data_IF_559181468157
#
_entry.id   IF_559181468157
#
_cell.length_a   1.000
_cell.length_b   1.000
_cell.length_c   1.000
_cell.angle_alpha   90.00
_cell.angle_beta   90.00
_cell.angle_gamma   90.00
#
_symmetry.space_group_name_H-M   'P 1'
#
loop_
_entity.id
_entity.type
_entity.pdbx_description
1 polymer ?
#
# COMPACT_ATOMS: atom_id res chain seq x y z
N UNK A 1 -0.49 -63.24 21.45
CA UNK A 1 -1.35 -63.90 19.85
C UNK A 1 -1.85 -62.44 19.58
N UNK A 2 -1.51 -61.39 18.94
CA UNK A 2 -1.37 -59.85 18.49
C UNK A 2 -1.15 -59.59 17.61
N UNK A 3 -1.70 -59.53 16.12
CA UNK A 3 -1.00 -58.76 15.62
C UNK A 3 -2.06 -58.12 14.46
N UNK A 4 -2.89 -57.02 14.68
CA UNK A 4 -3.30 -55.75 13.11
C UNK A 4 -3.11 -54.53 14.11
N UNK A 5 -2.48 -53.61 13.60
CA UNK A 5 -2.29 -52.09 13.38
C UNK A 5 -0.82 -51.41 12.52
N UNK A 6 -0.46 -52.78 11.28
CA UNK A 6 0.80 -52.16 10.64
C UNK A 6 0.51 -51.69 9.08
N UNK A 7 -0.73 -51.20 8.69
CA UNK A 7 -1.42 -50.81 7.57
C UNK A 7 -1.29 -49.22 7.10
N UNK A 8 -1.76 -48.35 8.46
CA UNK A 8 -1.64 -47.04 8.23
C UNK A 8 -0.63 -46.15 7.92
N UNK A 9 1.12 -46.51 7.76
CA UNK A 9 2.18 -46.43 8.11
C UNK A 9 2.48 -46.28 6.93
N UNK A 10 1.77 -46.43 5.64
CA UNK A 10 2.80 -46.36 4.54
C UNK A 10 2.19 -45.37 3.01
N UNK A 11 1.39 -44.69 3.77
CA UNK A 11 0.71 -43.52 2.94
C UNK A 11 1.73 -41.90 3.01
N UNK A 12 2.27 -41.82 3.88
CA UNK A 12 2.96 -40.67 4.38
C UNK A 12 4.48 -40.34 3.57
N UNK A 13 4.85 -41.67 3.02
CA UNK A 13 6.32 -41.95 2.52
C UNK A 13 6.67 -41.15 1.60
N UNK A 14 4.93 -41.04 0.49
CA UNK A 14 5.12 -40.76 -0.72
C UNK A 14 4.76 -39.54 -1.56
N UNK A 15 5.16 -38.67 -1.05
CA UNK A 15 5.30 -36.95 -1.59
C UNK A 15 6.54 -36.64 -1.36
N UNK A 16 7.63 -36.90 -0.80
CA UNK A 16 9.16 -36.47 -0.53
C UNK A 16 9.75 -37.47 -1.67
N UNK A 17 9.90 -36.59 -2.93
CA UNK A 17 11.02 -37.05 -3.85
C UNK A 17 10.79 -36.29 -5.10
N UNK A 18 11.31 -35.15 -5.35
CA UNK A 18 11.79 -34.51 -6.57
C UNK A 18 12.33 -33.35 -6.24
N UNK A 19 14.02 -33.14 -5.65
CA UNK A 19 14.39 -32.16 -6.21
C UNK A 19 15.85 -32.80 -7.17
N UNK A 20 16.08 -32.18 -7.91
CA UNK A 20 17.12 -31.85 -8.49
C UNK A 20 16.86 -31.02 -9.88
N UNK A 21 17.48 -29.86 -10.33
CA UNK A 21 18.86 -29.36 -9.88
C UNK A 21 18.97 -27.76 -10.22
N UNK A 22 19.15 -26.76 -8.95
CA UNK A 22 20.02 -26.38 -9.34
C UNK A 22 21.32 -25.98 -8.06
N UNK A 23 22.45 -25.36 -8.77
CA UNK A 23 23.76 -25.76 -8.34
C UNK A 23 24.33 -25.05 -7.23
N UNK A 24 24.81 -25.07 -6.23
CA UNK A 24 25.20 -24.81 -4.64
C UNK A 24 26.44 -23.58 -5.21
N UNK A 25 26.37 -21.91 -5.37
CA UNK A 25 27.25 -21.34 -4.95
C UNK A 25 27.59 -21.16 -3.59
N UNK A 26 29.38 -21.97 -3.56
CA UNK A 26 29.61 -21.82 -2.53
C UNK A 26 29.58 -20.59 -1.79
N UNK A 27 29.07 -20.11 -0.62
CA UNK A 27 29.60 -18.70 0.05
C UNK A 27 30.03 -19.27 1.83
N UNK A 28 31.40 -18.59 1.96
CA UNK A 28 31.93 -19.59 3.30
C UNK A 28 31.43 -18.40 4.37
N UNK A 29 30.85 -19.01 5.08
CA UNK A 29 30.02 -18.62 6.23
C UNK A 29 31.61 -18.22 7.31
N UNK A 30 31.70 -17.41 6.87
CA UNK A 30 33.08 -16.47 7.79
C UNK A 30 32.30 -15.75 9.07
N UNK A 31 32.58 -16.08 10.62
CA UNK A 31 31.56 -15.68 11.24
C UNK A 31 32.14 -14.13 11.11
N UNK A 32 31.39 -13.34 11.74
CA UNK A 32 31.59 -11.60 11.35
C UNK A 32 32.72 -11.13 13.09
N UNK A 33 34.11 -10.99 12.73
CA UNK A 33 34.77 -10.92 13.48
C UNK A 33 34.20 -9.63 15.01
N UNK A 34 33.95 -9.49 15.88
CA UNK A 34 34.00 -8.56 17.25
C UNK A 34 34.88 -7.40 17.06
N UNK A 35 34.79 -6.62 16.02
CA UNK A 35 35.37 -5.57 15.79
C UNK A 35 34.50 -4.44 15.66
N UNK A 36 33.10 -4.26 15.10
CA UNK A 36 32.05 -3.42 15.62
C UNK A 36 32.49 -2.36 16.59
N UNK A 37 32.63 -2.76 18.08
CA UNK A 37 32.29 -2.90 19.20
C UNK A 37 33.42 -1.93 19.81
N UNK A 38 34.62 -2.29 19.65
CA UNK A 38 35.74 -1.62 19.96
C UNK A 38 36.31 -0.76 18.82
N UNK A 39 36.43 0.56 18.62
CA UNK A 39 36.96 2.02 18.11
C UNK A 39 36.52 2.90 18.99
N UNK A 40 37.32 2.78 20.46
CA UNK A 40 37.08 4.07 21.29
C UNK A 40 38.12 5.01 21.07
N UNK A 41 37.74 5.25 20.21
CA UNK A 41 38.67 6.55 19.33
C UNK A 41 38.20 8.23 18.91
N UNK A 42 38.68 8.60 19.53
CA UNK A 42 38.32 10.18 19.55
C UNK A 42 37.70 10.63 18.26
N UNK A 43 36.26 11.33 18.07
CA UNK A 43 35.24 11.83 17.33
C UNK A 43 36.63 13.08 17.11
N UNK A 44 37.64 12.61 16.10
CA UNK A 44 38.00 14.10 15.98
C UNK A 44 36.50 14.91 14.78
N UNK A 45 36.70 16.06 15.33
CA UNK A 45 36.17 17.13 14.71
C UNK A 45 36.27 17.95 13.90
N UNK A 46 37.03 16.96 12.74
CA UNK A 46 37.10 18.10 11.29
C UNK A 46 35.65 17.98 10.25
N UNK A 47 35.89 18.77 10.16
CA UNK A 47 34.24 19.48 8.90
C UNK A 47 34.86 18.43 7.88
N UNK A 48 34.24 17.56 7.53
CA UNK A 48 34.48 16.90 6.12
C UNK A 48 34.42 18.01 4.73
N UNK A 49 35.27 18.06 3.92
CA UNK A 49 35.77 18.66 3.14
C UNK A 49 34.67 18.80 2.16
N UNK A 50 34.01 20.29 2.38
CA UNK A 50 32.40 19.79 1.76
C UNK A 50 32.39 20.36 0.04
N UNK A 51 31.92 19.91 -1.00
CA UNK A 51 31.81 20.17 -2.48
C UNK A 51 30.55 18.61 -3.21
N UNK A 52 31.73 17.36 -3.96
CA UNK A 52 31.62 16.75 -4.20
C UNK A 52 30.53 15.67 -3.45
N UNK A 53 30.37 15.34 -2.50
CA UNK A 53 29.88 14.46 -1.08
C UNK A 53 28.37 14.90 -1.28
N UNK A 54 28.56 15.67 -0.59
CA UNK A 54 26.69 17.01 -0.49
C UNK A 54 25.97 16.84 -1.94
N UNK A 55 26.85 17.51 -2.85
CA UNK A 55 25.86 17.14 -4.48
C UNK A 55 25.37 16.08 -4.44
N UNK A 56 26.03 14.78 -4.46
CA UNK A 56 25.71 13.36 -4.19
C UNK A 56 24.86 13.16 -3.64
N UNK A 57 24.77 13.33 -2.66
CA UNK A 57 23.51 13.25 -1.62
C UNK A 57 22.28 13.93 -1.98
N UNK A 58 22.21 15.06 -2.03
CA UNK A 58 21.20 16.06 -2.39
C UNK A 58 20.43 15.60 -3.89
N UNK A 59 21.28 15.16 -5.14
CA UNK A 59 20.64 14.55 -6.26
C UNK A 59 20.46 13.75 -6.01
N UNK A 60 21.11 12.07 -4.91
CA UNK A 60 20.11 11.25 -4.91
C UNK A 60 18.58 11.42 -4.24
N UNK A 61 18.32 12.18 -2.92
CA UNK A 61 17.60 12.33 -2.47
C UNK A 61 16.67 13.41 -3.00
N UNK A 62 16.95 14.28 -4.15
CA UNK A 62 15.82 14.38 -5.48
C UNK A 62 15.37 13.59 -5.80
N UNK A 63 16.64 12.87 -6.80
CA UNK A 63 15.58 11.67 -8.07
C UNK A 63 14.71 10.82 -6.52
N UNK A 64 15.35 10.08 -5.57
CA UNK A 64 14.43 9.93 -4.71
C UNK A 64 13.15 10.28 -4.34
N UNK A 65 12.91 11.78 -4.22
CA UNK A 65 11.45 12.37 -3.85
C UNK A 65 11.13 12.75 -5.15
N UNK A 66 11.09 12.79 -6.54
CA UNK A 66 10.70 12.94 -7.46
C UNK A 66 10.12 11.52 -7.78
N UNK A 67 10.67 10.09 -7.60
CA UNK A 67 10.29 8.73 -8.15
C UNK A 67 9.06 8.52 -7.50
N UNK A 68 9.49 8.88 -5.71
CA UNK A 68 8.24 8.69 -4.81
C UNK A 68 7.38 9.86 -5.02
N UNK A 69 7.20 10.60 -5.87
CA UNK A 69 6.40 11.85 -5.99
C UNK A 69 5.52 11.48 -7.51
N UNK A 70 5.54 11.08 -8.36
CA UNK A 70 5.42 10.41 -9.57
C UNK A 70 4.87 9.26 -9.15
N UNK A 71 4.87 8.26 -8.16
CA UNK A 71 4.40 6.73 -7.74
C UNK A 71 3.28 7.17 -6.79
N UNK A 72 3.29 8.47 -6.02
CA UNK A 72 2.03 8.76 -4.96
C UNK A 72 1.07 9.18 -5.57
N UNK A 73 1.51 9.72 -6.30
CA UNK A 73 -0.08 11.13 -6.98
C UNK A 73 -1.03 10.04 -7.73
N UNK A 74 -0.88 9.24 -8.10
CA UNK A 74 -2.05 8.50 -8.76
C UNK A 74 -2.21 7.96 -8.21
N UNK A 75 -1.35 7.17 -7.05
CA UNK A 75 -1.95 6.19 -6.01
C UNK A 75 -3.11 7.33 -4.88
N UNK A 76 -2.71 8.47 -4.51
CA UNK A 76 -3.42 9.40 -3.86
C UNK A 76 -4.89 9.94 -4.61
N UNK A 77 -4.67 9.68 -5.66
CA UNK A 77 -6.38 10.01 -6.44
C UNK A 77 -6.74 8.34 -6.16
N UNK A 78 -6.37 7.37 -6.32
CA UNK A 78 -7.03 5.98 -6.04
C UNK A 78 -7.55 5.85 -5.00
N UNK A 79 -6.52 6.46 -3.73
CA UNK A 79 -7.31 6.26 -2.12
C UNK A 79 -8.14 7.57 -2.45
N UNK A 80 -8.57 8.27 -2.89
CA UNK A 80 -9.60 9.21 -2.79
C UNK A 80 -11.20 8.43 -3.52
N UNK A 81 -11.16 7.96 -4.65
CA UNK A 81 -12.41 7.23 -5.30
C UNK A 81 -12.66 6.38 -4.20
N UNK A 82 -11.47 5.61 -3.81
CA UNK A 82 -11.68 4.48 -2.71
C UNK A 82 -12.47 4.74 -1.73
N UNK A 83 -11.64 6.06 -0.98
CA UNK A 83 -12.83 6.13 0.19
C UNK A 83 -13.72 6.76 0.05
N UNK A 84 -14.09 7.68 -0.49
CA UNK A 84 -15.24 8.17 -1.33
C UNK A 84 -16.47 7.23 -2.24
N UNK A 85 -16.02 6.35 -2.12
CA UNK A 85 -16.92 5.04 -3.13
C UNK A 85 -18.28 5.02 -3.42
N UNK A 86 -18.97 5.93 -2.21
CA UNK A 86 -20.48 5.98 -2.10
C UNK A 86 -20.64 7.13 -3.36
N UNK A 87 -21.94 6.69 -4.12
CA UNK A 87 -22.67 7.45 -5.02
C UNK A 87 -23.25 8.74 -4.73
N UNK A 88 -23.26 9.04 -3.54
CA UNK A 88 -23.56 10.31 -3.15
C UNK A 88 -21.96 11.66 -3.19
N UNK A 89 -21.21 10.92 -3.38
CA UNK A 89 -19.76 11.51 -3.63
C UNK A 89 -19.05 11.69 -4.71
N UNK A 90 -20.31 11.42 -6.42
CA UNK A 90 -19.23 11.70 -7.33
C UNK A 90 -19.28 12.87 -8.05
N UNK A 91 -20.23 13.68 -7.69
CA UNK A 91 -20.61 15.24 -7.89
C UNK A 91 -19.25 16.02 -7.30
N UNK A 92 -18.80 15.80 -5.93
CA UNK A 92 -17.78 16.01 -5.14
C UNK A 92 -17.15 15.81 -5.55
N UNK A 93 -16.55 14.35 -5.89
CA UNK A 93 -15.17 13.79 -6.51
C UNK A 93 -14.05 14.60 -6.46
N UNK A 94 -14.08 15.76 -7.59
CA UNK A 94 -12.82 16.74 -8.15
C UNK A 94 -12.30 17.41 -6.95
N UNK A 95 -13.29 18.04 -5.69
CA UNK A 95 -13.36 18.50 -4.63
C UNK A 95 -13.04 17.49 -3.60
N UNK A 96 -12.93 16.31 -3.14
CA UNK A 96 -12.70 15.66 -2.23
C UNK A 96 -11.51 14.74 -2.58
N UNK A 97 -11.07 14.39 -3.83
CA UNK A 97 -9.46 14.24 -4.59
C UNK A 97 -8.67 15.40 -3.95
N UNK A 98 -8.59 16.66 -4.51
CA UNK A 98 -7.73 17.56 -4.11
C UNK A 98 -7.89 18.18 -2.41
N UNK A 99 -8.87 17.75 -1.77
CA UNK A 99 -8.69 17.04 -0.42
C UNK A 99 -7.82 16.49 0.14
N UNK A 100 -7.81 15.16 -0.07
CA UNK A 100 -6.88 14.03 0.03
C UNK A 100 -5.16 14.17 -0.30
N UNK A 101 -5.23 15.18 -1.78
CA UNK A 101 -3.90 14.99 -2.42
C UNK A 101 -3.35 15.76 -1.07
N UNK A 102 -4.01 17.32 -0.85
CA UNK A 102 -3.42 18.01 -0.04
C UNK A 102 -3.64 17.46 1.35
N UNK A 103 -4.52 16.80 2.04
CA UNK A 103 -3.94 15.92 3.38
C UNK A 103 -2.44 15.30 2.79
N UNK A 104 -2.48 14.74 2.36
CA UNK A 104 -0.96 13.70 2.17
C UNK A 104 0.07 14.67 1.98
N UNK A 105 -0.25 15.88 1.61
CA UNK A 105 1.02 16.66 1.56
C UNK A 105 1.56 17.08 2.82
N UNK A 106 0.51 17.82 3.05
CA UNK A 106 0.47 18.63 5.09
C UNK A 106 1.08 17.27 5.85
N UNK A 107 0.41 16.08 5.74
CA UNK A 107 1.16 15.14 6.31
C UNK A 107 2.75 14.41 6.52
N UNK A 108 2.86 14.50 5.12
CA UNK A 108 4.32 13.98 4.85
C UNK A 108 5.52 15.31 4.67
N UNK A 109 4.85 16.54 4.88
CA UNK A 109 5.39 18.03 5.17
C UNK A 109 6.05 17.82 7.12
N UNK A 110 4.61 17.48 8.06
CA UNK A 110 4.74 17.16 8.97
C UNK A 110 5.84 16.16 9.68
N UNK A 111 5.64 14.97 8.97
CA UNK A 111 5.95 13.65 9.33
C UNK A 111 7.90 13.91 8.81
N UNK A 112 7.80 14.54 7.97
CA UNK A 112 9.61 14.95 7.66
C UNK A 112 10.17 15.87 8.59
N UNK A 113 9.02 17.33 8.92
CA UNK A 113 10.02 17.75 9.78
C UNK A 113 10.00 17.11 11.06
N UNK A 114 8.90 16.27 11.88
CA UNK A 114 9.09 15.78 13.04
C UNK A 114 9.50 14.63 13.32
N UNK A 115 9.96 14.06 12.38
CA UNK A 115 10.57 12.03 12.30
C UNK A 115 11.77 12.57 12.84
N UNK A 116 12.36 11.51 13.58
CA UNK A 116 13.54 11.83 14.05
C UNK A 116 14.10 10.33 13.78
N UNK A 117 13.34 9.83 12.46
CA UNK A 117 14.11 8.70 11.69
C UNK A 117 14.62 9.11 10.03
N UNK A 118 15.90 9.53 10.11
CA UNK A 118 17.16 10.13 8.91
C UNK A 118 16.45 9.65 7.53
N UNK A 119 16.14 7.96 7.64
CA UNK A 119 15.46 7.35 6.43
C UNK A 119 14.43 7.20 5.42
N UNK A 120 13.41 7.23 6.80
CA UNK A 120 12.11 7.22 6.94
C UNK A 120 11.01 7.74 6.03
N UNK A 121 9.84 7.36 5.43
CA UNK A 121 8.84 8.30 4.43
C UNK A 121 7.93 7.22 5.21
N UNK A 122 6.69 8.91 5.73
CA UNK A 122 5.53 8.47 6.03
C UNK A 122 4.69 8.61 4.87
N UNK A 123 4.24 7.72 4.42
CA UNK A 123 3.22 7.24 2.94
C UNK A 123 1.88 7.17 3.81
N UNK A 124 0.87 7.52 3.04
CA UNK A 124 -0.26 7.09 3.63
C UNK A 124 -0.28 5.69 3.29
N UNK A 125 -1.58 4.65 4.21
CA UNK A 125 -1.18 3.48 4.48
C UNK A 125 -2.53 3.14 3.41
N UNK A 126 -2.69 2.16 2.41
CA UNK A 126 -3.63 1.36 1.95
C UNK A 126 -4.58 0.71 2.90
N UNK A 127 -4.30 0.24 3.87
CA UNK A 127 -5.17 -0.27 4.49
C UNK A 127 -6.19 0.42 5.38
N UNK A 128 -5.90 1.87 5.86
CA UNK A 128 -6.32 2.71 6.57
C UNK A 128 -7.78 3.34 5.97
N UNK A 129 -7.35 3.18 4.60
CA UNK A 129 -8.21 3.78 3.12
C UNK A 129 -9.47 2.99 3.63
N UNK A 130 -9.11 1.78 3.62
CA UNK A 130 -10.43 0.89 3.74
C UNK A 130 -11.16 1.16 4.82
N UNK A 131 -10.90 1.00 5.80
CA UNK A 131 -11.75 1.18 7.10
C UNK A 131 -12.55 3.15 6.86
N UNK A 132 -12.00 4.22 6.67
CA UNK A 132 -12.32 5.20 5.74
C UNK A 132 -13.48 5.02 5.09
N UNK A 133 -13.37 4.03 4.22
CA UNK A 133 -14.54 4.07 3.32
C UNK A 133 -15.34 3.16 3.76
N UNK A 134 -14.70 2.46 4.41
CA UNK A 134 -16.15 1.99 5.17
C UNK A 134 -17.07 2.74 6.01
N UNK A 135 -16.32 3.71 6.88
CA UNK A 135 -16.91 4.63 7.87
C UNK A 135 -17.79 5.59 6.83
N UNK A 136 -17.23 6.37 5.86
CA UNK A 136 -17.53 7.22 5.15
C UNK A 136 -19.16 6.55 4.18
N UNK A 137 -19.11 5.50 3.72
CA UNK A 137 -20.64 4.26 3.24
C UNK A 137 -21.49 4.38 4.23
N UNK A 138 -20.71 4.23 5.71
CA UNK A 138 -21.92 3.70 6.98
C UNK A 138 -22.85 5.53 7.34
N UNK A 139 -22.24 6.37 7.31
CA UNK A 139 -22.56 7.84 7.25
C UNK A 139 -23.18 8.05 6.45
N UNK A 140 -22.70 7.82 5.36
CA UNK A 140 -24.16 8.04 4.15
C UNK A 140 -25.21 7.80 3.99
N UNK A 141 -25.23 6.32 4.42
CA UNK A 141 -26.53 5.37 4.94
C UNK A 141 -27.17 5.55 5.88
N UNK A 142 -26.36 5.45 7.44
CA UNK A 142 -27.15 6.51 8.18
C UNK A 142 -27.60 7.71 8.30
N UNK A 143 -27.30 8.69 7.29
CA UNK A 143 -28.15 10.00 7.11
C UNK A 143 -29.29 9.84 5.96
N UNK A 144 -29.28 9.08 5.54
CA UNK A 144 -30.52 8.52 4.79
C UNK A 144 -30.45 9.21 3.53
N UNK A 145 -31.92 9.24 2.64
CA UNK A 145 -32.20 9.75 1.70
C UNK A 145 -32.23 11.55 1.55
N UNK A 146 -33.32 11.84 2.47
CA UNK A 146 -33.77 13.04 3.02
C UNK A 146 -32.55 14.39 3.47
N UNK A 147 -31.19 13.82 3.34
CA UNK A 147 -30.41 14.94 3.79
C UNK A 147 -29.52 15.52 2.72
N UNK A 148 -29.40 16.52 2.49
CA UNK A 148 -29.20 17.17 0.95
C UNK A 148 -27.39 16.68 0.89
N UNK A 149 -27.16 16.39 -0.22
CA UNK A 149 -25.76 15.47 -0.69
C UNK A 149 -25.03 16.33 0.03
N UNK A 150 -24.50 18.16 -0.27
CA UNK A 150 -23.48 18.62 0.93
C UNK A 150 -22.95 18.40 1.91
N UNK A 151 -24.30 18.52 2.61
CA UNK A 151 -24.30 18.01 4.38
C UNK A 151 -23.94 16.60 4.56
N UNK A 152 -23.87 15.71 3.46
CA UNK A 152 -23.74 14.32 3.70
C UNK A 152 -22.02 14.58 3.71
N UNK A 153 -21.42 14.99 2.77
CA UNK A 153 -20.15 15.13 2.49
C UNK A 153 -19.32 16.34 3.27
N UNK A 154 -20.21 16.93 4.03
CA UNK A 154 -19.70 18.01 4.77
C UNK A 154 -19.72 17.03 6.32
N UNK A 155 -20.72 16.26 6.82
CA UNK A 155 -20.63 15.25 8.08
C UNK A 155 -19.45 14.18 7.58
N UNK A 156 -19.57 13.60 6.59
CA UNK A 156 -18.27 12.62 5.98
C UNK A 156 -17.21 13.37 6.29
N UNK A 157 -16.85 14.22 6.36
CA UNK A 157 -15.27 14.59 6.08
C UNK A 157 -15.27 15.02 7.54
N UNK A 158 -15.47 15.51 8.45
CA UNK A 158 -15.30 15.62 9.74
C UNK A 158 -15.72 14.72 10.51
N UNK A 159 -16.30 13.98 10.95
CA UNK A 159 -16.26 12.55 11.42
C UNK A 159 -15.11 12.09 11.00
N UNK A 160 -14.76 11.93 10.02
CA UNK A 160 -13.60 10.91 9.28
C UNK A 160 -12.48 11.64 10.04
N UNK A 161 -12.36 13.37 9.73
CA UNK A 161 -11.49 13.71 10.91
C UNK A 161 -11.36 13.67 12.38
N UNK A 162 -12.25 13.88 12.73
CA UNK A 162 -12.35 13.09 14.47
C UNK A 162 -11.85 11.90 14.53
N UNK A 163 -12.22 11.07 13.54
CA UNK A 163 -11.81 9.93 14.01
C UNK A 163 -10.38 9.17 13.42
N UNK A 164 -10.48 10.09 12.45
CA UNK A 164 -8.35 9.81 12.32
C UNK A 164 -7.72 10.95 13.54
N UNK A 165 -8.18 12.45 13.96
CA UNK A 165 -7.57 12.36 14.88
C UNK A 165 -7.55 12.29 15.72
N UNK A 166 -8.56 11.20 17.12
CA UNK A 166 -8.81 10.76 18.10
C UNK A 166 -8.16 9.12 17.50
N UNK A 167 -7.75 8.25 16.70
CA UNK A 167 -6.71 7.44 16.38
C UNK A 167 -5.55 7.45 16.49
N UNK A 168 -4.99 8.94 15.99
CA UNK A 168 -3.66 9.45 16.06
C UNK A 168 -3.51 10.08 17.53
N UNK A 169 -4.38 10.41 18.66
CA UNK A 169 -3.85 10.65 19.64
C UNK A 169 -3.95 9.48 20.79
N UNK A 170 -4.88 8.09 20.38
CA UNK A 170 -4.74 6.81 21.35
C UNK A 170 -3.28 6.04 20.10
N UNK A 171 -2.25 6.44 19.11
CA UNK A 171 -1.44 5.83 18.61
C UNK A 171 -0.48 6.65 19.68
N UNK A 172 -0.49 7.89 19.66
CA UNK A 172 0.33 8.50 20.63
C UNK A 172 0.89 7.78 22.02
N UNK A 173 -0.23 7.71 22.55
CA UNK A 173 -0.58 7.12 23.75
C UNK A 173 -0.15 5.98 24.25
N UNK A 174 -0.27 4.75 23.14
CA UNK A 174 0.04 3.72 22.81
C UNK A 174 1.56 3.37 22.81
N UNK A 175 1.96 4.76 22.02
CA UNK A 175 3.20 4.46 21.95
C UNK A 175 4.26 4.99 23.35
N UNK A 176 3.49 5.61 23.91
CA UNK A 176 4.38 6.05 25.22
C UNK A 176 3.99 5.13 26.79
N UNK A 177 2.87 4.28 26.36
CA UNK A 177 2.59 3.33 26.98
C UNK A 177 3.68 2.20 26.99
N UNK A 178 4.23 2.07 25.67
CA UNK A 178 5.46 1.00 24.83
C UNK A 178 4.58 -0.41 25.01
N UNK A 179 2.80 -0.19 24.70
CA UNK A 179 2.04 -1.20 24.30
C UNK A 179 2.47 -1.80 22.78
N UNK A 180 3.67 -1.29 21.85
CA UNK A 180 3.78 -2.01 20.71
C UNK A 180 4.11 -3.30 20.63
N UNK A 181 4.67 -3.75 21.69
CA UNK A 181 4.64 -5.03 21.92
C UNK A 181 3.25 -5.72 22.44
N UNK A 182 2.36 -5.03 22.04
CA UNK A 182 1.24 -6.22 22.15
C UNK A 182 0.82 -6.69 20.45
N UNK A 183 1.13 -5.89 19.78
CA UNK A 183 1.09 -5.92 18.69
C UNK A 183 1.67 -7.05 18.05
N UNK A 184 3.13 -7.81 18.46
CA UNK A 184 3.83 -8.75 17.79
C UNK A 184 3.36 -9.95 18.56
N UNK A 185 2.25 -9.91 19.32
CA UNK A 185 1.59 -11.26 19.76
C UNK A 185 0.97 -11.87 19.35
N UNK A 186 0.41 -10.83 17.95
CA UNK A 186 -0.86 -11.26 17.53
C UNK A 186 -0.42 -12.42 16.27
N UNK A 187 -1.13 -14.04 17.03
CA UNK A 187 -0.65 -15.14 16.23
C UNK A 187 -0.80 -14.72 14.44
N UNK A 188 0.35 -15.61 13.67
CA UNK A 188 0.43 -15.59 12.37
C UNK A 188 -1.14 -15.83 11.32
N UNK A 189 -1.55 -16.99 11.99
CA UNK A 189 -3.47 -16.89 11.47
C UNK A 189 -4.05 -15.88 11.61
N UNK A 190 -4.04 -14.84 12.49
CA UNK A 190 -4.95 -13.61 12.65
C UNK A 190 -4.42 -12.49 11.11
N UNK A 191 -3.16 -12.21 11.43
CA UNK A 191 -2.26 -11.34 10.38
C UNK A 191 -2.53 -11.60 9.15
N UNK A 192 -2.54 -13.29 8.77
CA UNK A 192 -3.34 -13.86 7.19
C UNK A 192 -4.64 -13.92 6.80
N UNK A 193 -5.44 -14.17 8.10
CA UNK A 193 -6.57 -13.46 7.68
C UNK A 193 -7.18 -11.88 6.95
N UNK A 194 -6.29 -11.33 8.05
CA UNK A 194 -5.90 -9.50 7.94
C UNK A 194 -5.69 -9.08 6.14
N UNK A 195 -4.91 -9.83 5.73
CA UNK A 195 -3.85 -10.08 4.50
C UNK A 195 -5.08 -10.70 3.63
N UNK A 196 -5.78 -11.61 3.94
CA UNK A 196 -6.35 -12.25 2.58
C UNK A 196 -7.72 -10.89 2.83
N UNK A 197 -8.26 -10.22 3.66
CA UNK A 197 -9.33 -9.45 3.86
C UNK A 197 -8.47 -7.99 2.71
N UNK A 198 -7.46 -7.19 3.19
CA UNK A 198 -7.10 -6.42 2.23
C UNK A 198 -6.69 -6.90 1.00
N UNK A 199 -6.70 -8.25 0.63
CA UNK A 199 -6.03 -9.15 -0.83
C UNK A 199 -7.55 -8.34 -2.09
N UNK A 200 -9.01 -8.81 -0.85
CA UNK A 200 -10.30 -9.07 -1.59
C UNK A 200 -10.82 -7.54 -2.00
N UNK A 201 -10.49 -6.85 -0.27
CA UNK A 201 -10.77 -5.36 -0.57
C UNK A 201 -9.81 -4.74 -1.53
N UNK A 202 -9.01 -5.11 -1.84
CA UNK A 202 -7.80 -4.31 -2.61
C UNK A 202 -8.93 -4.83 -4.60
N UNK A 203 -9.34 -5.80 -4.63
CA UNK A 203 -9.60 -6.52 -5.92
C UNK A 203 -10.83 -6.04 -5.88
N UNK A 204 -11.85 -5.48 -5.26
CA UNK A 204 -12.94 -4.85 -5.16
C UNK A 204 -12.76 -3.25 -5.76
N UNK A 205 -11.88 -2.47 -5.19
CA UNK A 205 -11.45 -1.34 -5.27
C UNK A 205 -10.98 -1.02 -6.65
N UNK A 206 -9.97 -1.98 -7.25
CA UNK A 206 -9.38 -2.23 -8.56
C UNK A 206 -10.24 -2.48 -9.76
N UNK A 207 -11.27 -3.09 -9.13
CA UNK A 207 -12.58 -3.27 -10.42
C UNK A 207 -13.37 -1.77 -10.36
N UNK A 208 -13.70 -1.36 -9.36
CA UNK A 208 -14.45 -0.15 -9.19
C UNK A 208 -13.83 1.29 -9.66
N UNK A 209 -12.37 1.08 -9.73
CA UNK A 209 -11.76 1.99 -10.79
C UNK A 209 -11.19 1.88 -11.77
N UNK A 210 -11.79 0.73 -12.76
CA UNK A 210 -11.28 0.59 -13.98
C UNK A 210 -12.94 0.23 -14.50
N UNK A 211 -13.34 0.11 -13.73
CA UNK A 211 -15.34 0.44 -14.29
C UNK A 211 -15.66 1.18 -14.19
N UNK A 212 -15.59 2.68 -13.25
CA UNK A 212 -16.68 3.76 -12.39
C UNK A 212 -17.79 2.72 -11.73
N UNK A 213 -17.90 1.83 -11.40
CA UNK A 213 -19.33 1.32 -10.82
C UNK A 213 -18.59 1.18 -8.97
N UNK A 214 -19.57 1.30 -8.16
CA UNK A 214 -19.33 1.23 -6.79
C UNK A 214 -19.21 -0.71 -6.80
N UNK A 215 -18.37 -1.16 -6.49
CA UNK A 215 -18.17 -2.58 -6.72
C UNK A 215 -17.33 -2.42 -4.61
N UNK A 216 -18.87 -3.02 -4.07
CA UNK A 216 -18.50 -3.56 -2.37
C UNK A 216 -18.70 -4.82 -1.97
N UNK A 217 -19.54 -5.42 -2.71
CA UNK A 217 -19.86 -7.01 -2.68
C UNK A 217 -19.65 -8.28 -3.70
N UNK A 218 -20.01 -9.20 -3.16
CA UNK A 218 -19.47 -10.17 -4.36
C UNK A 218 -20.44 -10.58 -5.48
N UNK A 219 -21.45 -10.14 -5.47
CA UNK A 219 -23.13 -9.77 -6.25
C UNK A 219 -22.58 -8.55 -7.23
N UNK A 220 -22.21 -7.68 -6.85
CA UNK A 220 -21.45 -6.56 -7.48
C UNK A 220 -20.18 -6.96 -8.07
N UNK A 221 -19.55 -7.53 -7.88
CA UNK A 221 -18.09 -8.14 -8.55
C UNK A 221 -18.37 -8.98 -9.80
N UNK A 222 -19.48 -9.82 -9.68
CA UNK A 222 -20.22 -10.70 -9.72
C UNK A 222 -21.00 -10.25 -11.83
N UNK A 223 -21.31 -9.28 -11.50
CA UNK A 223 -22.47 -8.42 -12.03
C UNK A 223 -21.68 -7.22 -12.95
N UNK A 224 -19.96 -7.13 -12.51
CA UNK A 224 -19.45 -6.55 -13.29
C UNK A 224 -18.27 -7.47 -14.08
N UNK A 225 -18.61 -8.71 -14.10
CA UNK A 225 -18.02 -9.89 -15.11
C UNK A 225 -19.02 -10.29 -16.26
N UNK A 226 -20.43 -10.07 -15.67
CA UNK A 226 -22.00 -10.46 -16.35
C UNK A 226 -22.12 -9.73 -17.80
N UNK A 227 -21.27 -8.37 -17.42
CA UNK A 227 -21.21 -7.38 -18.60
C UNK A 227 -19.93 -6.84 -19.78
N UNK A 228 -19.96 -7.59 -21.00
CA UNK A 228 -19.36 -7.66 -21.57
C UNK A 228 -18.65 -6.36 -22.03
N UNK A 229 -18.95 -5.22 -21.42
CA UNK A 229 -18.59 -4.12 -21.72
C UNK A 229 -17.61 -3.66 -20.69
N UNK A 230 -18.19 -3.72 -19.34
CA UNK A 230 -17.50 -3.52 -18.06
C UNK A 230 -16.33 -4.49 -18.19
N UNK A 231 -16.03 -5.54 -18.53
CA UNK A 231 -15.12 -6.89 -18.62
C UNK A 231 -14.35 -6.25 -19.82
N UNK A 232 -14.18 -5.42 -20.74
CA UNK A 232 -13.89 -4.70 -21.42
C UNK A 232 -13.18 -3.39 -21.17
N UNK A 233 -13.59 -2.77 -20.60
CA UNK A 233 -13.14 -1.89 -19.35
C UNK A 233 -12.05 -1.99 -18.35
N UNK A 234 -12.21 -3.02 -17.73
CA UNK A 234 -10.93 -3.90 -16.57
C UNK A 234 -9.64 -4.48 -17.29
N UNK A 235 -9.58 -4.62 -18.88
CA UNK A 235 -8.83 -5.30 -20.00
C UNK A 235 -7.44 -3.96 -19.57
N UNK A 236 -7.43 -3.03 -19.99
CA UNK A 236 -6.27 -1.93 -19.69
C UNK A 236 -6.07 -1.93 -18.42
N UNK A 237 -6.88 -2.09 -17.33
CA UNK A 237 -6.33 -1.89 -15.97
C UNK A 237 -5.54 -3.13 -15.55
N UNK A 238 -6.21 -4.20 -15.65
CA UNK A 238 -5.36 -5.66 -15.67
C UNK A 238 -4.25 -6.06 -16.72
N UNK A 239 -4.21 -5.27 -17.66
CA UNK A 239 -3.05 -5.37 -18.74
C UNK A 239 -1.62 -4.74 -17.89
N UNK A 240 -2.27 -3.47 -17.78
CA UNK A 240 -1.26 -2.17 -16.93
C UNK A 240 -0.65 -2.54 -15.41
N UNK A 241 -1.49 -3.40 -14.93
CA UNK A 241 -1.09 -4.12 -13.32
C UNK A 241 -0.64 -5.50 -13.66
N UNK A 242 -0.15 -6.22 -14.67
CA UNK A 242 0.14 -7.42 -14.40
C UNK A 242 1.75 -6.80 -15.28
N UNK A 243 1.96 -5.91 -16.21
CA UNK A 243 3.04 -5.09 -17.01
C UNK A 243 3.47 -4.12 -15.93
N UNK A 244 3.25 -4.00 -14.72
CA UNK A 244 3.88 -3.48 -13.89
C UNK A 244 4.35 -4.48 -12.90
N UNK A 245 3.81 -5.33 -12.42
CA UNK A 245 3.69 -6.58 -11.92
C UNK A 245 5.14 -7.25 -11.70
N UNK A 246 4.95 -7.77 -13.52
CA UNK A 246 6.32 -8.04 -14.27
C UNK A 246 7.64 -7.32 -14.21
N UNK A 247 7.64 -5.71 -14.54
CA UNK A 247 8.45 -4.89 -14.10
C UNK A 247 8.96 -5.07 -13.10
N UNK A 248 8.18 -4.61 -12.16
CA UNK A 248 8.55 -4.87 -10.54
C UNK A 248 9.56 -6.30 -10.05
N UNK A 249 8.81 -7.08 -11.12
CA UNK A 249 9.74 -8.34 -10.26
C UNK A 249 10.79 -8.27 -10.77
N UNK A 250 10.78 -8.03 -12.12
CA UNK A 250 12.45 -8.13 -12.87
C UNK A 250 13.24 -7.05 -12.68
N UNK A 251 12.81 -6.15 -12.60
CA UNK A 251 13.79 -5.12 -12.15
C UNK A 251 14.03 -4.43 -10.78
N UNK A 252 15.02 -4.16 -9.92
CA UNK A 252 15.24 -4.07 -8.54
C UNK A 252 15.68 -2.24 -8.58
N UNK A 253 15.74 -2.05 -9.76
CA UNK A 253 15.70 -0.10 -10.32
C UNK A 253 14.20 0.31 -10.27
N UNK A 254 14.16 1.04 -8.33
CA UNK A 254 12.99 1.88 -8.73
C UNK A 254 12.47 3.11 -9.72
N UNK A 255 13.58 4.00 -10.52
CA UNK A 255 13.61 4.36 -11.64
C UNK A 255 12.17 3.69 -12.63
N UNK A 256 12.69 2.48 -13.05
CA UNK A 256 12.14 1.70 -14.12
C UNK A 256 10.65 1.84 -13.60
N UNK A 257 10.49 1.50 -12.20
CA UNK A 257 9.10 1.05 -12.09
C UNK A 257 8.16 2.57 -12.12
N UNK A 258 8.60 3.86 -11.66
CA UNK A 258 8.22 4.87 -11.89
C UNK A 258 8.40 5.39 -13.28
N UNK A 259 9.48 4.99 -14.21
CA UNK A 259 8.94 5.41 -15.77
C UNK A 259 7.84 4.45 -16.41
N UNK A 260 7.50 3.20 -16.01
CA UNK A 260 6.61 2.80 -16.28
C UNK A 260 5.01 2.87 -16.39
N UNK A 261 5.17 3.68 -15.23
CA UNK A 261 4.00 4.17 -14.70
C UNK A 261 3.89 5.76 -15.13
N UNK A 262 4.63 6.28 -15.94
CA UNK A 262 4.49 7.70 -16.61
C UNK A 262 3.86 7.49 -18.17
N UNK A 263 4.85 6.17 -18.52
CA UNK A 263 4.70 5.91 -19.42
C UNK A 263 3.07 5.43 -20.10
N UNK A 264 2.86 4.69 -19.51
CA UNK A 264 1.49 4.18 -19.49
C UNK A 264 0.39 4.89 -19.86
N UNK A 265 -0.06 5.88 -18.72
CA UNK A 265 -0.97 6.85 -19.28
C UNK A 265 -0.67 7.67 -20.75
N UNK A 266 0.58 7.91 -20.76
CA UNK A 266 1.15 8.81 -22.08
C UNK A 266 0.98 7.98 -23.43
N UNK A 267 0.86 6.18 -23.53
CA UNK A 267 0.73 5.39 -24.27
C UNK A 267 -0.57 5.49 -24.40
N UNK A 268 -1.54 5.32 -23.60
CA UNK A 268 -2.92 5.69 -23.62
C UNK A 268 -3.61 6.59 -24.14
N UNK A 269 -2.98 7.57 -23.96
CA UNK A 269 -3.36 9.08 -24.61
C UNK A 269 -3.20 8.58 -25.72
N UNK A 270 -2.33 8.68 -26.29
CA UNK A 270 -1.74 8.77 -27.65
C UNK A 270 -2.50 7.84 -28.99
N UNK A 271 -3.03 6.46 -28.04
CA UNK A 271 -4.01 5.54 -28.33
C UNK A 271 -4.95 5.60 -28.73
N UNK A 272 -5.60 6.90 -28.08
CA UNK A 272 -7.02 7.54 -28.07
C UNK A 272 -7.25 8.89 -28.84
N UNK A 273 -6.05 9.16 -29.00
CA UNK A 273 -6.02 10.43 -30.13
C UNK A 273 -6.09 10.09 -31.43
N UNK A 274 -5.11 8.70 -31.69
CA UNK A 274 -5.21 8.22 -33.14
C UNK A 274 -6.93 7.40 -33.36
#
# INVERSE_FOLDING_TARGET
MERSNSQTSRLSQLSVVSITSEKPRETNFENPPHELLQNNGKVSSDPPKGGPQNVARITNAVMYGTINSILTIPTMYGYAVILFSHKDFVDFMPALSKLVIFSSVVHQVMFTLMSSLPFSIGQVQDAGVIFLSAMSTSICDSLGNDVPLEAKVTTSIIIIGIATASLGVCLVVMGKLKLAALASYLPMPVIGGYLAFIGIFCLYAGLALCTGLVVNDMESMISVFGNAHNVLLCVPGVLGGAFLLVVSQRYDNSLILSAAIMIMPIVFFFIMLD
#
